data_IF_407524889778
#
_entry.id   IF_407524889778
#
_cell.length_a   1.000
_cell.length_b   1.000
_cell.length_c   1.000
_cell.angle_alpha   90.00
_cell.angle_beta   90.00
_cell.angle_gamma   90.00
#
_symmetry.space_group_name_H-M   'P 1'
#
loop_
_entity.id
_entity.type
_entity.pdbx_description
1 polymer ?
#
# COMPACT_ATOMS: atom_id res chain seq x y z
N UNK A 1 -1.25 -55.69 49.87
CA UNK A 1 -0.55 -54.54 49.72
C UNK A 1 -0.83 -54.28 48.19
N UNK A 2 -1.66 -53.48 47.55
CA UNK A 2 -2.30 -53.47 46.24
C UNK A 2 -1.25 -51.66 46.32
N UNK A 3 -0.51 -51.90 45.21
CA UNK A 3 0.63 -50.27 45.17
C UNK A 3 -0.36 -50.12 43.93
N UNK A 4 -1.12 -48.69 44.10
CA UNK A 4 -1.71 -48.40 42.63
C UNK A 4 -0.38 -47.24 41.96
N UNK A 5 0.14 -47.75 40.79
CA UNK A 5 0.68 -47.08 40.09
C UNK A 5 -0.31 -45.80 39.28
N UNK A 6 -0.17 -44.47 39.77
CA UNK A 6 -0.47 -43.59 39.04
C UNK A 6 0.56 -43.22 37.92
N UNK A 7 0.19 -43.63 36.85
CA UNK A 7 0.82 -42.64 35.46
C UNK A 7 -0.01 -41.50 34.74
N UNK A 8 1.15 -40.56 35.86
CA UNK A 8 0.70 -38.90 34.76
C UNK A 8 1.07 -39.17 33.29
N UNK A 9 0.25 -39.16 32.71
CA UNK A 9 0.35 -38.74 31.26
C UNK A 9 0.48 -36.91 31.59
N UNK A 10 1.71 -36.58 31.01
CA UNK A 10 1.66 -34.88 30.81
C UNK A 10 2.08 -35.33 29.35
N UNK A 11 0.36 -34.59 29.19
CA UNK A 11 0.05 -33.90 27.84
C UNK A 11 1.14 -32.53 27.18
N UNK A 12 1.71 -33.13 26.48
CA UNK A 12 2.79 -31.85 25.61
C UNK A 12 1.72 -31.35 24.78
N UNK A 13 0.92 -29.96 24.87
CA UNK A 13 0.48 -29.07 23.69
C UNK A 13 1.18 -28.54 23.24
N UNK A 14 1.69 -28.64 22.20
CA UNK A 14 1.82 -27.98 20.79
C UNK A 14 1.29 -26.69 20.84
N UNK A 15 1.54 -25.34 21.39
CA UNK A 15 0.79 -24.24 20.78
C UNK A 15 1.45 -23.88 19.31
N UNK A 16 1.01 -24.49 18.40
CA UNK A 16 1.40 -23.63 17.25
C UNK A 16 0.68 -22.09 17.08
N UNK A 17 1.89 -21.12 17.14
CA UNK A 17 2.47 -19.76 17.20
C UNK A 17 1.91 -19.67 15.36
N UNK A 18 0.95 -19.12 15.09
CA UNK A 18 0.68 -19.17 13.91
C UNK A 18 0.78 -17.38 14.09
N UNK A 19 2.31 -17.17 13.40
CA UNK A 19 3.11 -15.63 12.90
C UNK A 19 2.09 -15.63 12.12
N UNK A 20 1.25 -14.67 12.57
CA UNK A 20 0.78 -13.95 11.50
C UNK A 20 1.57 -12.83 11.23
N UNK A 21 2.06 -12.97 9.65
CA UNK A 21 2.51 -11.52 9.39
C UNK A 21 1.97 -10.40 8.76
N UNK A 22 2.05 -10.06 10.14
CA UNK A 22 1.30 -8.48 10.01
C UNK A 22 1.60 -7.66 8.89
N UNK A 23 0.58 -7.14 7.94
CA UNK A 23 1.03 -6.14 7.18
C UNK A 23 1.73 -5.12 7.67
N UNK A 24 3.00 -4.69 7.65
CA UNK A 24 3.89 -3.97 8.23
C UNK A 24 3.46 -2.19 7.34
N UNK A 25 2.89 -1.59 8.29
CA UNK A 25 2.88 -0.25 7.86
C UNK A 25 3.51 0.48 6.63
N UNK A 26 3.35 0.98 6.19
CA UNK A 26 3.77 1.93 5.18
C UNK A 26 4.98 2.94 5.61
N UNK A 27 6.36 3.05 4.75
CA UNK A 27 7.27 4.22 5.20
C UNK A 27 6.53 5.34 4.60
N UNK A 28 5.74 6.38 5.61
CA UNK A 28 5.36 7.56 4.88
C UNK A 28 6.66 8.15 4.83
N UNK A 29 8.00 8.45 4.96
CA UNK A 29 7.79 9.40 4.90
C UNK A 29 9.17 9.20 3.45
N UNK A 30 9.41 7.90 2.83
CA UNK A 30 10.40 7.66 2.22
C UNK A 30 9.11 7.25 1.25
N UNK A 31 7.75 6.68 1.12
CA UNK A 31 7.09 6.94 0.47
C UNK A 31 6.91 8.66 -0.27
N UNK A 32 6.82 9.59 0.45
CA UNK A 32 6.63 10.73 0.27
C UNK A 32 7.98 11.45 -0.49
N UNK A 33 9.23 11.43 -0.16
CA UNK A 33 10.48 11.72 -0.78
C UNK A 33 10.45 11.12 -2.31
N UNK A 34 9.93 9.67 -2.35
CA UNK A 34 9.50 9.14 -3.49
C UNK A 34 8.83 10.27 -4.43
N UNK A 35 7.52 9.81 -4.05
CA UNK A 35 6.11 10.44 -4.50
C UNK A 35 7.24 11.91 -4.95
N UNK A 36 7.76 12.85 -4.58
CA UNK A 36 8.07 14.04 -4.81
C UNK A 36 9.31 14.13 -5.92
N UNK A 37 10.17 13.37 -5.69
CA UNK A 37 11.64 13.05 -6.65
C UNK A 37 10.81 12.42 -8.20
N UNK A 38 9.59 11.77 -7.97
CA UNK A 38 9.11 11.27 -9.12
C UNK A 38 7.93 12.41 -9.79
N UNK A 39 8.26 13.61 -9.14
CA UNK A 39 7.19 14.36 -10.05
C UNK A 39 5.32 14.44 -9.53
N UNK A 40 5.33 13.45 -8.33
CA UNK A 40 3.78 12.85 -8.37
C UNK A 40 3.14 14.10 -8.09
N UNK A 41 3.36 15.11 -7.65
CA UNK A 41 3.06 16.67 -6.77
C UNK A 41 2.69 17.88 -7.21
N UNK A 42 3.33 17.83 -9.02
CA UNK A 42 3.11 18.51 -9.82
C UNK A 42 1.39 17.87 -10.45
N UNK A 43 0.70 17.17 -10.36
CA UNK A 43 -0.77 16.73 -10.84
C UNK A 43 -1.34 16.15 -9.56
N UNK A 44 -0.73 16.07 -8.62
CA UNK A 44 -1.70 15.37 -7.50
C UNK A 44 -1.13 15.96 -6.94
N UNK A 45 -2.16 16.63 -5.89
CA UNK A 45 -2.70 16.60 -4.25
C UNK A 45 -2.54 15.39 -3.09
N UNK A 46 -2.28 15.57 -1.96
CA UNK A 46 -2.48 14.65 -1.21
C UNK A 46 -3.86 14.71 -1.43
N UNK A 47 -4.88 15.96 -0.59
CA UNK A 47 -6.30 16.24 -0.44
C UNK A 47 -6.92 17.05 -1.36
N UNK A 48 -5.79 17.30 -2.59
CA UNK A 48 -6.50 18.59 -3.24
C UNK A 48 -6.20 18.04 -4.90
N UNK A 49 -7.61 18.03 -5.83
CA UNK A 49 -7.51 18.05 -7.25
C UNK A 49 -6.73 19.04 -8.06
N UNK A 50 -6.01 18.56 -8.32
CA UNK A 50 -5.10 19.23 -9.61
C UNK A 50 -5.44 18.59 -11.28
N UNK A 51 -4.22 18.27 -11.69
CA UNK A 51 -4.72 18.15 -13.00
C UNK A 51 -4.96 16.45 -12.85
N UNK A 52 -4.57 15.49 -12.13
CA UNK A 52 -4.51 14.51 -11.71
C UNK A 52 -6.02 14.18 -9.80
N UNK A 53 -6.00 13.54 -9.86
CA UNK A 53 -7.08 13.80 -8.74
C UNK A 53 -6.40 12.99 -7.68
N UNK A 54 -7.08 13.95 -6.41
CA UNK A 54 -6.30 13.76 -5.41
C UNK A 54 -6.03 12.06 -4.77
N UNK A 55 -5.06 12.38 -4.31
CA UNK A 55 -3.99 10.88 -3.74
C UNK A 55 -5.10 10.13 -2.52
N UNK A 56 -5.70 10.62 -2.22
CA UNK A 56 -6.48 10.40 -1.02
C UNK A 56 -7.83 10.02 -1.94
N UNK A 57 -8.37 10.45 -3.03
CA UNK A 57 -9.66 10.19 -3.80
C UNK A 57 -9.14 8.73 -4.62
N UNK A 58 -7.87 8.72 -4.89
CA UNK A 58 -7.21 7.13 -5.44
C UNK A 58 -7.60 6.42 -4.44
N UNK A 59 -6.71 6.81 -3.17
CA UNK A 59 -7.41 5.34 -1.69
C UNK A 59 -8.57 5.48 -1.70
N UNK A 60 -9.44 5.91 -1.86
CA UNK A 60 -11.16 6.10 -1.55
C UNK A 60 -11.48 5.09 -2.95
N UNK A 61 -11.17 5.41 -4.53
CA UNK A 61 -10.95 4.61 -5.51
C UNK A 61 -10.99 3.16 -5.27
N UNK A 62 -9.88 2.62 -4.74
CA UNK A 62 -9.14 1.58 -4.72
C UNK A 62 -9.22 0.80 -3.67
N UNK A 63 -9.76 1.27 -2.51
CA UNK A 63 -9.38 1.15 -1.28
C UNK A 63 -10.28 -0.07 -0.95
N UNK A 64 -10.30 -1.44 -0.50
CA UNK A 64 -10.43 -2.40 0.02
C UNK A 64 -10.63 -3.77 -1.25
N UNK A 65 -10.26 -2.99 -2.54
CA UNK A 65 -9.84 -3.69 -4.09
C UNK A 65 -8.70 -4.87 -3.38
N UNK A 66 -9.37 -6.13 -3.67
CA UNK A 66 -8.35 -6.82 -3.61
C UNK A 66 -6.88 -6.67 -4.80
N UNK A 67 -7.35 -6.48 -6.09
CA UNK A 67 -5.97 -5.54 -6.68
C UNK A 67 -5.78 -4.48 -6.66
N UNK A 68 -5.98 -3.55 -5.89
CA UNK A 68 -5.52 -2.18 -5.69
C UNK A 68 -3.96 -2.08 -6.20
N UNK A 69 -3.22 -3.00 -5.18
CA UNK A 69 -2.05 -2.47 -5.17
C UNK A 69 -1.34 -2.47 -6.79
N UNK A 70 -1.54 -3.55 -7.30
CA UNK A 70 -1.44 -3.99 -8.29
C UNK A 70 -2.06 -2.91 -9.46
N UNK A 71 -3.08 -2.65 -9.60
CA UNK A 71 -3.36 -1.59 -10.51
C UNK A 71 -2.88 0.04 -10.51
N UNK A 72 -2.32 0.24 -8.85
CA UNK A 72 -1.64 1.45 -8.87
C UNK A 72 0.00 1.29 -8.99
N UNK A 73 0.64 0.38 -8.67
CA UNK A 73 1.97 -0.01 -9.31
C UNK A 73 1.76 -0.31 -11.09
N UNK A 74 0.86 -0.66 -11.49
CA UNK A 74 0.57 -0.55 -13.05
C UNK A 74 1.03 1.06 -13.31
N UNK A 75 0.14 1.78 -12.52
CA UNK A 75 -0.08 3.04 -12.57
C UNK A 75 1.59 3.93 -13.01
N UNK A 76 1.88 3.57 -11.56
CA UNK A 76 2.98 4.62 -11.62
C UNK A 76 4.17 3.71 -12.59
N UNK A 77 4.27 2.79 -13.06
CA UNK A 77 5.55 2.14 -13.18
C UNK A 77 5.58 2.15 -14.97
N UNK A 78 4.19 2.03 -15.47
CA UNK A 78 3.58 1.81 -17.15
C UNK A 78 3.94 2.82 -18.03
N UNK A 79 3.59 4.08 -17.85
CA UNK A 79 3.41 5.18 -18.53
C UNK A 79 2.62 5.06 -19.40
N UNK A 80 1.18 4.81 -18.88
CA UNK A 80 -0.22 4.41 -19.55
C UNK A 80 -0.67 5.75 -19.97
N UNK A 81 -1.23 6.24 -21.06
CA UNK A 81 -1.65 7.37 -21.71
C UNK A 81 -3.09 8.15 -20.46
N UNK A 82 -3.06 9.16 -20.28
CA UNK A 82 -3.91 10.09 -19.16
C UNK A 82 -4.31 11.05 -19.67
N UNK A 83 -5.79 10.80 -19.72
CA UNK A 83 -6.33 12.58 -20.21
C UNK A 83 -6.87 13.53 -18.57
N UNK A 84 -6.05 14.85 -19.45
CA UNK A 84 -6.27 15.81 -18.75
C UNK A 84 -7.74 16.59 -18.76
N UNK A 85 -7.67 17.23 -17.51
CA UNK A 85 -9.33 18.23 -17.92
C UNK A 85 -9.44 19.10 -18.74
N UNK A 86 -8.50 19.42 -19.73
CA UNK A 86 -9.01 20.28 -21.22
C UNK A 86 -8.99 18.99 -22.25
N UNK A 87 -8.93 17.87 -21.67
CA UNK A 87 -8.90 16.89 -22.62
C UNK A 87 -7.74 16.56 -23.54
N UNK A 88 -6.40 17.22 -23.44
CA UNK A 88 -5.52 16.16 -24.27
C UNK A 88 -5.00 15.29 -23.50
N UNK A 89 -3.73 14.46 -23.67
CA UNK A 89 -3.59 13.19 -23.31
C UNK A 89 -1.91 13.10 -23.07
N UNK A 90 -1.54 12.87 -22.17
CA UNK A 90 0.08 12.45 -22.13
C UNK A 90 0.03 11.92 -21.56
N UNK A 91 1.68 10.56 -21.37
CA UNK A 91 2.08 9.67 -21.05
C UNK A 91 2.36 10.00 -19.09
N UNK A 92 1.77 9.05 -18.70
CA UNK A 92 1.73 9.14 -17.38
C UNK A 92 3.46 9.44 -16.45
N UNK A 93 3.79 10.57 -15.66
CA UNK A 93 5.58 9.85 -15.49
C UNK A 93 5.42 8.52 -14.48
N UNK A 94 6.73 8.19 -15.30
CA UNK A 94 7.21 6.79 -14.41
C UNK A 94 7.70 7.29 -12.94
N UNK A 95 7.39 6.28 -12.16
CA UNK A 95 7.96 6.54 -10.42
C UNK A 95 9.70 6.40 -10.58
N UNK A 96 10.49 7.37 -9.75
CA UNK A 96 12.11 7.23 -10.32
C UNK A 96 12.41 6.42 -9.52
N UNK A 97 12.15 4.90 -9.50
CA UNK A 97 12.66 3.83 -8.77
C UNK A 97 12.44 2.48 -9.45
N UNK A 98 13.17 1.37 -10.03
CA UNK A 98 12.98 0.00 -10.41
C UNK A 98 12.92 -1.05 -9.46
N UNK A 99 12.81 -0.29 -8.04
CA UNK A 99 12.85 -1.34 -6.70
C UNK A 99 11.30 -1.84 -6.41
N UNK A 100 10.97 -2.92 -6.50
CA UNK A 100 9.71 -3.00 -6.22
C UNK A 100 9.47 -3.01 -4.84
N UNK A 101 10.28 -3.16 -3.88
CA UNK A 101 9.96 -2.93 -2.65
C UNK A 101 9.58 -1.46 -2.34
N UNK A 102 10.20 -0.31 -3.05
CA UNK A 102 10.27 1.17 -3.01
C UNK A 102 8.37 1.43 -3.10
N UNK A 103 8.35 0.93 -4.64
CA UNK A 103 7.50 0.87 -5.45
C UNK A 103 6.04 0.92 -4.54
N UNK A 104 5.85 -0.30 -3.86
CA UNK A 104 5.35 -0.56 -3.16
C UNK A 104 4.93 0.03 -1.62
N UNK A 105 6.04 0.25 -1.44
CA UNK A 105 5.62 1.52 -0.06
C UNK A 105 5.11 2.39 -0.47
N UNK A 106 5.42 3.16 -1.78
CA UNK A 106 4.78 4.30 -2.12
C UNK A 106 3.40 4.04 -2.68
N UNK A 107 3.16 2.95 -3.35
CA UNK A 107 1.55 2.80 -3.58
C UNK A 107 1.12 2.17 -1.89
N UNK A 108 1.59 1.58 -0.93
CA UNK A 108 0.78 1.05 0.28
C UNK A 108 0.18 2.52 1.17
N UNK A 109 1.72 3.62 0.92
CA UNK A 109 1.39 4.64 1.25
C UNK A 109 -0.47 5.42 0.92
N UNK A 110 -0.20 5.68 -0.39
CA UNK A 110 -1.15 6.01 -1.18
C UNK A 110 -2.76 5.31 0.03
N UNK A 111 -2.65 4.17 -0.41
CA UNK A 111 -3.75 3.34 -0.16
C UNK A 111 -4.37 3.63 1.15
N UNK A 112 -3.42 4.11 2.06
CA UNK A 112 -3.42 4.29 3.69
C UNK A 112 -3.64 5.55 3.94
N UNK A 113 -3.80 6.73 2.83
CA UNK A 113 -4.45 7.83 2.92
C UNK A 113 -6.66 7.82 3.06
N UNK A 114 -6.80 6.83 2.84
CA UNK A 114 -8.17 6.28 2.80
C UNK A 114 -8.47 6.46 3.98
N UNK A 115 -9.64 7.22 4.79
CA UNK A 115 -10.23 7.51 6.07
C UNK A 115 -9.16 8.12 6.89
N UNK A 116 -8.42 8.83 6.68
CA UNK A 116 -7.55 9.72 7.30
C UNK A 116 -8.30 11.06 7.53
N UNK A 117 -7.52 11.82 8.71
CA UNK A 117 -8.50 13.19 9.13
C UNK A 117 -7.94 13.82 7.85
N UNK A 118 -8.81 14.77 7.00
CA UNK A 118 -8.83 15.87 6.12
C UNK A 118 -8.27 16.88 7.06
N UNK A 119 -6.87 17.64 7.21
CA UNK A 119 -6.13 18.50 7.57
C UNK A 119 -6.91 19.78 6.67
#
# INVERSE_FOLDING_TARGET
MRQLMLTVLAGLALVAMATSKGAQAANAVAAQDLAKASGCFQCHGIDKKKDGPALRDAAAKFGGRPDAEDKLIYHITSGERVKFPDGHEEDHKKVKTKDPAEQRNLVQWILSLEGGTKY
#
